data_IF_091986142466
#
_entry.id   IF_091986142466
#
_cell.length_a   1.000
_cell.length_b   1.000
_cell.length_c   1.000
_cell.angle_alpha   90.00
_cell.angle_beta   90.00
_cell.angle_gamma   90.00
#
_symmetry.space_group_name_H-M   'P 1'
#
loop_
_entity.id
_entity.type
_entity.pdbx_description
1 polymer ?
#
# COMPACT_ATOMS: atom_id res chain seq x y z
N UNK A 1 33.36 35.04 -2.23
CA UNK A 1 32.72 33.57 -1.83
C UNK A 1 33.06 32.84 -3.28
N UNK A 2 34.09 31.90 -2.55
CA UNK A 2 34.84 30.95 -3.43
C UNK A 2 34.39 29.59 -3.13
N UNK A 3 33.17 28.98 -3.97
CA UNK A 3 33.07 27.41 -3.53
C UNK A 3 34.26 26.62 -4.23
N UNK A 4 34.93 26.05 -2.99
CA UNK A 4 35.72 25.29 -2.78
C UNK A 4 35.16 24.00 -2.62
N UNK A 5 35.72 22.92 -3.57
CA UNK A 5 35.06 21.68 -4.26
C UNK A 5 35.86 20.81 -3.55
N UNK A 6 35.81 20.34 -2.42
CA UNK A 6 36.87 18.84 -2.21
C UNK A 6 35.86 17.42 -2.98
N UNK A 7 37.33 17.78 -3.95
CA UNK A 7 36.47 16.39 -4.84
C UNK A 7 37.60 15.82 -4.56
N UNK A 8 37.26 14.03 -4.15
CA UNK A 8 37.93 13.09 -3.70
C UNK A 8 38.12 12.06 -4.63
N UNK A 9 38.59 12.09 -5.64
CA UNK A 9 38.95 10.77 -6.71
C UNK A 9 39.91 9.74 -5.92
N UNK A 10 39.80 8.22 -5.73
CA UNK A 10 40.24 7.23 -5.63
C UNK A 10 40.42 6.41 -6.57
N UNK A 11 41.82 6.18 -7.34
CA UNK A 11 41.59 5.10 -8.08
C UNK A 11 43.05 3.99 -7.40
N UNK A 12 42.49 2.60 -6.70
CA UNK A 12 43.37 2.14 -6.00
C UNK A 12 43.02 1.46 -4.62
N UNK A 13 43.48 0.69 -4.42
CA UNK A 13 43.15 -0.39 -2.97
C UNK A 13 42.87 0.07 -1.86
N UNK A 14 42.47 1.22 -1.81
CA UNK A 14 42.11 2.22 -0.36
C UNK A 14 41.52 3.61 -0.42
N UNK A 15 40.59 3.64 -0.27
CA UNK A 15 39.93 5.28 -0.20
C UNK A 15 39.47 5.54 1.54
N UNK A 16 39.46 6.79 1.70
CA UNK A 16 39.48 7.52 2.43
C UNK A 16 38.13 8.13 3.13
N UNK A 17 37.56 8.11 4.45
CA UNK A 17 36.78 8.57 4.90
C UNK A 17 36.65 10.09 4.51
N UNK A 18 35.99 10.64 3.85
CA UNK A 18 35.66 12.17 4.27
C UNK A 18 34.26 13.25 4.15
N UNK A 19 35.14 13.79 5.19
CA UNK A 19 34.11 14.40 5.92
C UNK A 19 34.08 16.26 5.46
N UNK A 20 32.94 16.79 5.56
CA UNK A 20 32.84 18.26 5.14
C UNK A 20 31.71 19.23 6.23
N UNK A 21 32.07 19.77 7.00
CA UNK A 21 31.89 21.17 7.60
C UNK A 21 31.64 22.11 7.12
N UNK A 22 30.07 23.12 7.05
CA UNK A 22 29.68 24.23 6.55
C UNK A 22 29.31 24.23 5.08
N UNK A 23 28.90 25.46 4.33
CA UNK A 23 28.57 25.67 3.11
C UNK A 23 29.13 25.41 1.86
N UNK A 24 29.71 23.91 1.86
CA UNK A 24 30.72 23.36 0.80
C UNK A 24 29.63 22.09 -0.04
N UNK A 25 30.34 22.09 -1.28
CA UNK A 25 29.99 21.38 -1.63
C UNK A 25 30.86 19.74 -1.92
N UNK A 26 30.39 18.85 -1.44
CA UNK A 26 31.69 17.25 -1.11
C UNK A 26 31.00 16.67 -2.61
N UNK A 27 31.79 15.91 -3.29
CA UNK A 27 31.69 15.11 -3.80
C UNK A 27 32.58 13.99 -3.58
N UNK A 28 32.39 12.45 -4.16
CA UNK A 28 33.23 11.42 -3.62
C UNK A 28 32.74 10.62 -5.26
N UNK A 29 33.86 9.73 -5.44
CA UNK A 29 33.65 8.54 -6.19
C UNK A 29 34.84 7.40 -5.73
N UNK A 30 34.12 6.45 -6.25
CA UNK A 30 34.69 5.28 -5.83
C UNK A 30 34.75 4.11 -6.86
N UNK A 31 35.51 3.27 -7.19
CA UNK A 31 35.61 2.05 -8.18
C UNK A 31 36.28 0.71 -7.21
N UNK A 32 35.63 -0.38 -7.64
CA UNK A 32 36.16 -1.76 -7.01
C UNK A 32 35.21 -2.19 -5.74
N UNK A 33 35.97 -2.93 -5.35
CA UNK A 33 35.40 -3.72 -4.16
C UNK A 33 35.83 -3.36 -2.59
N UNK A 34 35.12 -1.82 -2.97
CA UNK A 34 35.38 -1.11 -1.61
C UNK A 34 34.54 -0.36 -0.71
N UNK A 35 34.46 -0.06 0.83
CA UNK A 35 33.89 0.15 1.71
C UNK A 35 33.73 2.25 1.75
N UNK A 36 33.49 2.65 1.20
CA UNK A 36 33.04 4.09 1.78
C UNK A 36 32.33 4.87 1.94
N UNK A 37 32.82 5.46 3.07
CA UNK A 37 31.97 6.74 4.40
C UNK A 37 32.32 8.56 4.04
N UNK A 38 31.35 8.76 3.74
CA UNK A 38 31.05 10.59 3.70
C UNK A 38 29.98 11.24 4.46
N UNK A 39 30.50 12.10 5.39
CA UNK A 39 30.03 12.63 6.13
C UNK A 39 29.61 14.24 5.80
N UNK A 40 28.52 14.68 5.62
CA UNK A 40 28.43 16.00 5.55
C UNK A 40 28.08 16.92 6.57
N UNK A 41 28.43 18.07 7.41
CA UNK A 41 27.66 18.72 8.25
C UNK A 41 26.89 20.10 7.69
N UNK A 42 26.12 20.67 7.59
CA UNK A 42 25.85 22.52 7.35
C UNK A 42 24.49 22.55 6.28
N UNK A 43 25.36 23.71 5.34
CA UNK A 43 24.17 23.43 3.84
C UNK A 43 25.15 23.41 2.52
N UNK A 44 24.37 22.80 2.02
CA UNK A 44 24.77 22.42 0.84
C UNK A 44 24.22 20.99 -0.19
N UNK A 45 25.48 20.69 -1.18
CA UNK A 45 25.04 19.45 -2.10
C UNK A 45 26.36 18.12 -1.61
N UNK A 46 25.76 17.11 -1.56
CA UNK A 46 26.30 16.09 -1.44
C UNK A 46 26.12 15.28 -2.12
N UNK A 47 27.32 14.19 -2.64
CA UNK A 47 27.46 13.48 -3.48
C UNK A 47 28.37 11.92 -3.76
N UNK A 48 27.98 11.37 -3.61
CA UNK A 48 28.94 9.99 -3.67
C UNK A 48 28.23 9.02 -4.72
N UNK A 49 29.11 8.37 -5.51
CA UNK A 49 29.28 7.34 -6.21
C UNK A 49 30.13 6.13 -5.95
N UNK A 50 29.77 4.83 -6.30
CA UNK A 50 30.14 3.77 -5.68
C UNK A 50 29.97 2.82 -6.82
N UNK A 51 31.06 2.39 -7.93
CA UNK A 51 30.79 0.99 -8.71
C UNK A 51 31.82 -0.07 -8.45
N UNK A 52 31.37 -1.08 -8.59
CA UNK A 52 31.82 -2.46 -7.91
C UNK A 52 31.29 -3.25 -7.10
N UNK A 53 31.96 -4.29 -6.13
CA UNK A 53 31.28 -5.01 -4.90
C UNK A 53 31.92 -4.34 -3.37
N UNK A 54 30.79 -3.56 -2.77
CA UNK A 54 31.20 -2.86 -1.57
C UNK A 54 30.09 -2.04 -0.73
N UNK A 55 30.58 -1.75 0.15
CA UNK A 55 29.50 -1.09 1.39
C UNK A 55 29.72 0.64 1.47
N UNK A 56 28.77 1.29 0.84
CA UNK A 56 28.68 2.87 0.67
C UNK A 56 28.02 3.33 1.86
N UNK A 57 28.55 4.33 2.87
CA UNK A 57 27.58 5.23 4.05
C UNK A 57 27.71 6.42 3.88
N UNK A 58 26.75 7.11 3.06
CA UNK A 58 26.17 8.71 3.82
C UNK A 58 25.77 9.25 4.79
N UNK A 59 26.20 10.02 5.64
CA UNK A 59 24.99 10.60 6.59
C UNK A 59 25.24 12.61 6.38
N UNK A 60 24.17 12.77 6.13
CA UNK A 60 23.88 14.11 6.07
C UNK A 60 23.27 14.47 7.64
N UNK A 61 23.72 16.40 8.13
CA UNK A 61 23.30 16.42 8.92
C UNK A 61 23.03 18.09 8.58
N UNK A 62 21.41 18.68 8.20
CA UNK A 62 21.49 19.62 8.31
C UNK A 62 20.71 20.75 9.09
N UNK A 63 21.92 21.78 9.66
CA UNK A 63 21.02 22.64 10.71
C UNK A 63 20.50 23.83 10.23
N UNK A 64 19.35 24.29 10.31
CA UNK A 64 18.85 25.52 9.88
C UNK A 64 18.07 25.50 8.80
N UNK A 65 17.49 26.91 7.96
CA UNK A 65 16.43 27.31 7.22
C UNK A 65 16.84 26.63 5.60
N UNK A 66 18.43 26.56 5.48
CA UNK A 66 18.92 25.91 4.15
C UNK A 66 19.08 24.14 3.89
N UNK A 67 18.37 24.26 2.71
CA UNK A 67 18.17 22.98 2.41
C UNK A 67 19.32 22.10 1.98
N UNK A 68 19.81 20.80 2.31
CA UNK A 68 20.59 20.07 2.26
C UNK A 68 20.26 19.04 0.91
N UNK A 69 20.83 18.95 -0.30
CA UNK A 69 20.49 17.91 -1.27
C UNK A 69 21.54 16.71 -1.74
N UNK A 70 21.30 15.41 -0.64
CA UNK A 70 21.96 14.41 -1.01
C UNK A 70 21.73 13.31 -2.15
N UNK A 71 22.83 12.94 -2.80
CA UNK A 71 22.84 11.92 -3.85
C UNK A 71 23.39 10.68 -3.70
N UNK A 72 23.43 9.45 -3.67
CA UNK A 72 23.90 8.20 -3.41
C UNK A 72 23.70 7.36 -4.47
N UNK A 73 24.50 7.03 -5.88
CA UNK A 73 24.84 6.14 -6.43
C UNK A 73 25.12 4.90 -6.32
N UNK A 74 24.81 3.52 -6.34
CA UNK A 74 25.79 2.48 -6.07
C UNK A 74 25.61 1.29 -6.97
N UNK A 75 26.41 0.91 -7.84
CA UNK A 75 26.29 0.04 -9.02
C UNK A 75 27.24 -1.73 -8.63
N UNK A 76 26.48 -2.29 -8.49
CA UNK A 76 27.12 -3.64 -8.39
C UNK A 76 26.64 -4.38 -7.35
N UNK A 77 27.20 -5.39 -6.48
CA UNK A 77 26.91 -5.91 -5.35
C UNK A 77 27.22 -5.17 -4.02
N UNK A 78 26.46 -4.82 -3.35
CA UNK A 78 26.58 -3.91 -2.46
C UNK A 78 25.35 -4.09 -1.13
N UNK A 79 26.21 -3.22 -0.17
CA UNK A 79 25.01 -2.70 0.99
C UNK A 79 25.14 -1.07 0.95
N UNK A 80 24.43 -0.39 0.90
CA UNK A 80 23.97 1.03 0.83
C UNK A 80 23.26 1.59 1.80
N UNK A 81 23.79 2.52 1.93
CA UNK A 81 23.29 3.57 3.47
C UNK A 81 23.49 5.01 3.53
N UNK A 82 21.98 5.40 3.48
CA UNK A 82 21.86 7.44 3.46
C UNK A 82 21.92 7.49 4.84
N UNK A 83 21.58 8.42 5.45
CA UNK A 83 21.41 9.02 6.79
C UNK A 83 21.16 10.75 6.85
N UNK A 84 20.02 10.99 6.23
CA UNK A 84 19.43 12.27 6.76
C UNK A 84 19.01 13.40 7.34
N UNK A 85 19.01 13.94 8.31
CA UNK A 85 18.55 14.91 9.12
C UNK A 85 18.45 16.25 8.96
N UNK A 86 16.88 16.96 8.83
CA UNK A 86 16.74 17.87 9.27
C UNK A 86 15.82 18.34 7.99
N UNK A 87 15.87 19.49 7.26
CA UNK A 87 15.65 19.92 5.63
C UNK A 87 16.38 19.51 4.96
N UNK A 88 15.47 18.67 3.82
CA UNK A 88 16.30 17.79 3.50
C UNK A 88 16.14 17.26 1.95
N UNK A 89 16.28 17.14 0.96
CA UNK A 89 16.20 16.72 -0.60
C UNK A 89 17.42 15.24 -0.50
N UNK A 90 16.71 14.03 -0.30
CA UNK A 90 17.79 12.98 -0.34
C UNK A 90 17.47 11.87 -1.42
N UNK A 91 18.42 11.61 -2.73
CA UNK A 91 17.92 10.76 -3.28
C UNK A 91 19.12 9.54 -3.52
N UNK A 92 18.85 8.32 -3.64
CA UNK A 92 19.72 7.20 -3.13
C UNK A 92 19.42 5.98 -4.82
N UNK A 93 20.19 6.13 -5.44
CA UNK A 93 19.79 4.93 -6.46
C UNK A 93 20.68 3.61 -6.50
N UNK A 94 20.42 3.04 -6.66
CA UNK A 94 21.32 1.78 -6.44
C UNK A 94 20.50 0.28 -7.67
N UNK A 95 21.49 0.21 -7.55
CA UNK A 95 21.73 -1.24 -9.25
C UNK A 95 22.61 -2.37 -8.89
N UNK A 96 21.66 -3.18 -8.95
CA UNK A 96 22.28 -4.95 -8.87
C UNK A 96 21.95 -5.41 -7.80
N UNK A 97 23.03 -6.14 -6.84
CA UNK A 97 22.24 -7.41 -5.96
C UNK A 97 22.63 -6.29 -4.66
N UNK A 98 21.63 -6.32 -3.68
CA UNK A 98 22.49 -5.59 -2.57
C UNK A 98 21.09 -5.13 -1.71
N UNK A 99 21.75 -4.74 -0.93
CA UNK A 99 20.83 -4.08 0.75
C UNK A 99 21.00 -2.66 0.59
N UNK A 100 20.08 -1.81 0.20
CA UNK A 100 19.48 0.00 0.29
C UNK A 100 18.90 0.16 1.11
N UNK A 101 19.07 0.77 2.50
CA UNK A 101 18.71 1.94 3.57
C UNK A 101 18.93 3.00 3.60
N UNK A 102 17.80 3.98 3.32
CA UNK A 102 17.86 5.43 3.49
C UNK A 102 17.10 5.45 5.16
N UNK A 103 17.28 6.25 5.21
CA UNK A 103 16.57 7.11 6.47
C UNK A 103 16.90 8.58 6.77
N UNK A 104 15.73 9.11 6.77
CA UNK A 104 15.31 10.44 6.71
C UNK A 104 14.99 10.77 7.93
N UNK A 105 15.25 11.93 8.96
CA UNK A 105 14.50 12.37 9.79
C UNK A 105 14.00 13.81 9.60
N UNK A 106 12.96 14.75 9.66
CA UNK A 106 12.76 15.89 9.38
C UNK A 106 11.69 16.52 8.14
N UNK A 107 11.93 17.34 7.71
CA UNK A 107 11.01 18.27 6.25
C UNK A 107 12.13 17.92 5.36
N UNK A 108 10.96 17.00 4.65
CA UNK A 108 11.68 16.70 2.81
C UNK A 108 11.50 15.91 1.71
N UNK A 109 12.21 15.81 0.94
CA UNK A 109 11.44 15.07 -0.19
C UNK A 109 12.79 13.82 -0.18
N UNK A 110 12.32 12.55 -0.27
CA UNK A 110 13.09 11.37 -0.13
C UNK A 110 12.62 10.64 -1.46
N UNK A 111 13.83 10.41 -1.79
CA UNK A 111 14.06 9.25 -3.53
C UNK A 111 14.87 8.36 -3.13
N UNK A 112 14.08 6.81 -3.18
CA UNK A 112 14.80 5.34 -3.45
C UNK A 112 14.68 5.19 -4.63
N UNK A 113 15.37 4.66 -5.48
CA UNK A 113 15.03 3.74 -6.62
C UNK A 113 16.32 2.50 -6.58
N UNK A 114 15.78 1.72 -6.61
CA UNK A 114 16.44 0.30 -6.95
C UNK A 114 15.84 -0.65 -7.96
N UNK A 115 17.08 -1.10 -8.52
CA UNK A 115 16.80 -2.06 -10.05
C UNK A 115 17.96 -2.75 -9.34
N UNK A 116 17.44 -4.67 -9.73
CA UNK A 116 17.92 -5.80 -9.46
C UNK A 116 17.65 -6.58 -8.33
N UNK A 117 18.32 -7.54 -7.55
CA UNK A 117 17.88 -8.34 -6.61
C UNK A 117 18.30 -7.97 -5.46
N UNK A 118 17.29 -7.55 -4.38
CA UNK A 118 17.69 -7.19 -3.21
C UNK A 118 16.82 -7.21 -2.22
N UNK A 119 17.02 -6.00 -0.52
CA UNK A 119 16.16 -5.93 0.49
C UNK A 119 16.34 -3.99 0.31
N UNK A 120 15.38 -3.59 -0.31
CA UNK A 120 15.37 -1.85 0.02
C UNK A 120 14.37 -1.25 1.11
N UNK A 121 15.43 -0.89 1.90
CA UNK A 121 14.27 0.13 3.48
C UNK A 121 14.42 1.65 3.38
N UNK A 122 13.46 1.77 2.96
CA UNK A 122 13.32 4.04 3.34
C UNK A 122 12.25 3.94 4.81
N UNK A 123 13.16 4.98 6.05
CA UNK A 123 12.56 5.12 7.10
C UNK A 123 12.51 6.71 6.82
N UNK A 124 10.91 7.41 6.76
CA UNK A 124 11.15 8.65 6.75
C UNK A 124 10.05 8.68 7.89
N UNK A 125 10.60 9.81 8.96
CA UNK A 125 10.13 10.50 9.78
C UNK A 125 9.96 12.28 9.67
N UNK A 126 9.16 13.18 10.26
CA UNK A 126 8.40 14.04 10.02
C UNK A 126 7.87 14.35 8.78
N UNK A 127 7.89 15.41 7.91
CA UNK A 127 7.07 16.07 7.06
C UNK A 127 7.45 16.24 6.13
N UNK A 128 6.79 15.36 4.64
CA UNK A 128 7.65 15.40 3.42
C UNK A 128 7.17 14.40 2.45
N UNK A 129 7.68 14.13 1.75
CA UNK A 129 6.77 13.44 0.48
C UNK A 129 8.38 12.33 0.11
N UNK A 130 8.07 11.08 0.40
CA UNK A 130 8.65 9.72 0.24
C UNK A 130 8.60 8.97 -0.76
N UNK A 131 9.41 8.62 -1.73
CA UNK A 131 8.72 7.81 -2.89
C UNK A 131 9.93 6.80 -3.08
N UNK A 132 9.85 5.35 -2.78
CA UNK A 132 10.32 4.34 -3.45
C UNK A 132 9.90 3.73 -4.43
N UNK A 133 11.03 3.56 -5.64
CA UNK A 133 10.49 2.68 -6.81
C UNK A 133 11.75 1.20 -6.51
N UNK A 134 11.36 -0.14 -7.06
CA UNK A 134 12.37 -1.20 -7.20
C UNK A 134 11.42 -1.58 -8.62
N UNK A 135 12.41 -2.56 -9.29
CA UNK A 135 12.56 -3.24 -10.10
C UNK A 135 13.06 -4.35 -10.08
N UNK A 136 12.67 -5.75 -10.33
CA UNK A 136 13.45 -6.85 -10.23
C UNK A 136 12.70 -7.56 -9.31
N UNK A 137 13.95 -8.28 -8.38
CA UNK A 137 13.56 -9.64 -7.34
C UNK A 137 13.69 -9.11 -6.16
N UNK A 138 12.78 -8.80 -4.86
CA UNK A 138 13.37 -8.97 -3.72
C UNK A 138 12.16 -7.98 -2.51
N UNK A 139 12.65 -8.03 -1.96
CA UNK A 139 11.93 -7.40 -0.70
C UNK A 139 12.35 -5.52 -0.70
N UNK A 140 10.89 -4.78 -0.41
CA UNK A 140 10.87 -3.38 -0.70
C UNK A 140 10.00 -2.98 0.73
N UNK A 141 10.26 -2.74 1.51
CA UNK A 141 9.48 -1.82 3.19
C UNK A 141 10.17 -0.25 2.78
N UNK A 142 8.92 0.56 3.08
CA UNK A 142 8.64 2.13 3.52
C UNK A 142 7.75 1.89 4.98
N UNK A 143 8.69 2.64 5.19
CA UNK A 143 7.77 3.78 6.89
C UNK A 143 7.76 4.67 6.89
N UNK A 144 6.73 5.29 6.92
CA UNK A 144 6.68 7.15 7.26
C UNK A 144 6.05 7.46 8.49
N UNK A 145 6.71 8.00 9.02
CA UNK A 145 5.73 8.32 10.67
C UNK A 145 5.75 10.26 10.02
N UNK A 146 4.46 10.69 10.98
CA UNK A 146 4.21 12.04 10.75
C UNK A 146 3.11 12.57 9.62
N UNK A 147 3.71 13.73 8.76
CA UNK A 147 2.95 14.10 8.00
C UNK A 147 3.12 14.57 6.18
N UNK A 148 2.73 13.99 5.33
CA UNK A 148 2.19 14.44 3.83
C UNK A 148 2.37 13.21 2.88
N UNK A 149 3.36 13.03 1.94
CA UNK A 149 2.48 11.95 0.97
C UNK A 149 4.04 10.52 0.38
N UNK A 150 3.16 9.09 0.94
CA UNK A 150 4.14 8.33 0.82
C UNK A 150 3.68 7.71 -0.74
N UNK A 151 4.64 6.86 -1.21
CA UNK A 151 4.72 6.28 -2.60
C UNK A 151 5.61 5.09 -2.74
N UNK A 152 5.16 4.08 -3.12
CA UNK A 152 5.69 2.72 -3.39
C UNK A 152 5.71 2.34 -4.22
N UNK A 153 6.35 2.45 -5.56
CA UNK A 153 6.51 1.37 -6.89
C UNK A 153 7.27 0.12 -6.43
N UNK A 154 6.58 -1.00 -7.43
CA UNK A 154 7.40 -2.46 -7.38
C UNK A 154 6.69 -3.20 -8.92
N UNK A 155 7.80 -3.58 -9.35
CA UNK A 155 7.90 -4.28 -10.46
C UNK A 155 8.91 -5.25 -10.20
N UNK A 156 8.34 -6.76 -10.73
CA UNK A 156 9.10 -7.69 -10.65
C UNK A 156 8.49 -9.05 -9.79
N UNK A 157 9.39 -9.30 -9.13
CA UNK A 157 8.85 -10.85 -7.97
C UNK A 157 9.40 -10.27 -6.77
N UNK A 158 8.39 -9.92 -5.24
CA UNK A 158 8.94 -10.07 -3.96
C UNK A 158 7.57 -9.62 -3.20
N UNK A 159 8.05 -9.12 -2.00
CA UNK A 159 7.36 -8.91 -1.16
C UNK A 159 7.56 -7.29 -0.54
N UNK A 160 6.31 -6.52 -0.99
CA UNK A 160 6.65 -4.87 -0.53
C UNK A 160 5.62 -4.45 0.23
N UNK A 161 6.15 -3.75 1.19
CA UNK A 161 5.46 -3.33 2.92
C UNK A 161 5.53 -1.90 2.95
N UNK A 162 4.93 -1.35 3.22
CA UNK A 162 4.35 0.15 3.22
C UNK A 162 3.60 -0.05 4.69
N UNK A 163 4.78 0.87 5.28
CA UNK A 163 3.82 1.41 6.84
C UNK A 163 3.41 2.99 7.19
N UNK A 164 2.47 3.47 7.10
CA UNK A 164 2.20 5.19 7.45
C UNK A 164 1.40 5.28 8.66
N UNK A 165 2.23 6.26 9.91
CA UNK A 165 1.24 6.93 11.19
C UNK A 165 1.30 8.35 11.04
N UNK A 166 -0.07 8.78 11.48
CA UNK A 166 -0.32 10.05 11.18
C UNK A 166 -1.82 10.77 9.75
N UNK A 167 -0.67 11.86 9.42
CA UNK A 167 -1.42 12.40 8.61
C UNK A 167 -1.06 12.19 6.99
N UNK A 168 -1.67 11.49 6.32
CA UNK A 168 -0.41 10.87 5.31
C UNK A 168 -1.63 10.25 4.18
N UNK A 169 -1.30 10.64 2.79
CA UNK A 169 -1.37 9.83 1.59
C UNK A 169 -0.69 9.52 0.98
N UNK A 170 -1.16 7.56 0.66
CA UNK A 170 -0.01 6.44 1.19
C UNK A 170 -0.67 6.13 -0.84
N UNK A 171 0.18 5.61 -1.35
CA UNK A 171 -0.37 4.76 -2.84
C UNK A 171 1.19 4.19 -2.85
N UNK A 172 0.49 2.97 -3.29
CA UNK A 172 1.44 1.82 -3.25
C UNK A 172 0.99 0.69 -4.96
N UNK A 173 1.63 0.55 -5.66
CA UNK A 173 1.67 0.13 -7.36
C UNK A 173 2.55 -1.35 -7.13
N UNK A 174 2.44 -2.47 -7.44
CA UNK A 174 2.80 -3.30 -7.15
C UNK A 174 2.20 -4.26 -9.11
N UNK A 175 3.25 -4.34 -9.42
CA UNK A 175 2.87 -5.07 -11.04
C UNK A 175 4.17 -6.47 -10.58
N UNK A 176 3.44 -7.73 -10.98
CA UNK A 176 4.16 -8.89 -11.01
C UNK A 176 3.98 -9.75 -10.28
N UNK A 177 4.67 -10.28 -9.34
CA UNK A 177 4.30 -11.74 -8.33
C UNK A 177 4.85 -11.56 -6.98
N UNK A 178 4.00 -11.82 -6.57
CA UNK A 178 4.21 -11.43 -4.38
C UNK A 178 3.04 -11.63 -4.00
N UNK A 179 4.02 -10.35 -2.70
CA UNK A 179 3.33 -10.26 -1.38
C UNK A 179 3.46 -8.83 -1.13
N UNK A 180 1.96 -8.04 -1.26
CA UNK A 180 2.11 -6.67 -1.31
C UNK A 180 1.11 -6.11 0.28
N UNK A 181 1.95 -5.48 1.15
CA UNK A 181 1.05 -5.28 2.29
C UNK A 181 1.20 -3.46 2.70
N UNK A 182 0.17 -2.93 2.88
CA UNK A 182 -0.04 -1.73 3.46
C UNK A 182 -0.71 -1.68 4.94
N UNK A 183 0.03 -0.90 5.70
CA UNK A 183 -0.83 -1.04 7.38
C UNK A 183 -0.99 0.59 7.32
N UNK A 184 -1.88 1.63 7.75
CA UNK A 184 -2.00 2.98 7.78
C UNK A 184 -2.75 3.09 8.86
N UNK A 185 -2.02 3.79 10.06
CA UNK A 185 -2.88 4.63 10.87
C UNK A 185 -2.65 6.25 11.48
N UNK A 186 -4.17 6.73 11.68
CA UNK A 186 -4.38 8.19 11.22
C UNK A 186 -5.25 8.60 10.54
N UNK A 187 -5.37 9.96 10.22
CA UNK A 187 -5.75 10.22 9.20
C UNK A 187 -5.73 10.25 7.86
N UNK A 188 -6.12 9.39 6.75
CA UNK A 188 -5.46 8.42 5.89
C UNK A 188 -5.86 8.77 4.81
N UNK A 189 -5.45 8.66 3.74
CA UNK A 189 -5.69 8.62 2.15
C UNK A 189 -4.88 7.57 1.43
N UNK A 190 -5.53 6.22 1.39
CA UNK A 190 -4.87 5.09 1.10
C UNK A 190 -5.39 4.48 -0.59
N UNK A 191 -3.99 4.32 -1.79
CA UNK A 191 -4.56 3.40 -2.58
C UNK A 191 -3.62 2.65 -2.56
N UNK A 192 -3.80 1.17 -3.35
CA UNK A 192 -3.28 0.25 -3.37
C UNK A 192 -3.77 -0.15 -5.16
N UNK A 193 -2.87 -0.30 -5.60
CA UNK A 193 -2.92 -1.21 -7.08
C UNK A 193 -1.83 -2.19 -7.07
N UNK A 194 -2.48 -3.93 -7.16
CA UNK A 194 -1.78 -4.70 -7.63
C UNK A 194 -2.72 -5.62 -8.76
N UNK A 195 -1.09 -5.44 -9.77
CA UNK A 195 -1.42 -6.17 -10.66
C UNK A 195 -0.65 -7.75 -11.01
N UNK A 196 -0.93 -8.68 -11.80
CA UNK A 196 -0.23 -9.96 -11.53
C UNK A 196 -0.58 -11.00 -10.37
N UNK A 197 0.16 -11.86 -9.93
CA UNK A 197 -0.43 -13.02 -9.31
C UNK A 197 -0.04 -12.71 -7.55
N UNK A 198 -0.60 -12.86 -6.79
CA UNK A 198 -0.13 -12.30 -5.28
C UNK A 198 -1.18 -12.29 -4.43
N UNK A 199 -0.61 -12.24 -2.91
CA UNK A 199 -1.55 -11.64 -1.94
C UNK A 199 -1.56 -10.75 -1.59
N UNK A 200 -2.37 -9.59 -1.90
CA UNK A 200 -2.26 -7.72 -1.30
C UNK A 200 -3.15 -8.15 -0.42
N UNK A 201 -2.59 -7.28 0.90
CA UNK A 201 -3.31 -6.62 1.53
C UNK A 201 -3.22 -5.50 2.49
N UNK A 202 -4.20 -4.65 2.98
CA UNK A 202 -3.82 -3.33 3.26
C UNK A 202 -5.47 -3.57 4.76
N UNK A 203 -4.66 -2.53 5.90
CA UNK A 203 -5.11 -2.58 6.80
C UNK A 203 -5.05 -0.81 7.29
N UNK A 204 -6.34 -0.85 7.44
CA UNK A 204 -6.21 1.07 7.49
C UNK A 204 -6.86 1.48 9.32
N UNK A 205 -6.29 1.76 10.47
CA UNK A 205 -7.05 2.28 11.38
C UNK A 205 -7.33 3.81 11.16
N UNK A 206 -7.77 4.62 11.82
CA UNK A 206 -8.41 5.62 12.23
C UNK A 206 -9.63 6.34 11.42
N UNK A 207 -9.29 7.22 10.71
CA UNK A 207 -10.39 8.02 9.38
C UNK A 207 -10.14 8.62 8.34
N UNK A 208 -10.83 8.49 7.01
CA UNK A 208 -10.55 8.75 5.86
C UNK A 208 -11.08 8.01 5.02
N UNK A 209 -10.12 7.51 4.10
CA UNK A 209 -10.55 6.80 2.79
C UNK A 209 -9.43 5.88 2.54
N UNK A 210 -9.65 4.17 2.03
CA UNK A 210 -8.90 3.57 1.86
C UNK A 210 -9.18 2.39 0.13
N UNK A 211 -8.49 2.85 -0.72
CA UNK A 211 -8.80 2.04 -2.33
C UNK A 211 -7.84 0.53 -2.33
N UNK A 212 -8.61 -0.21 -2.65
CA UNK A 212 -7.50 -1.84 -3.07
C UNK A 212 -8.07 -1.66 -4.82
N UNK A 213 -7.40 -1.61 -5.73
CA UNK A 213 -7.64 -2.58 -6.88
C UNK A 213 -7.31 -4.02 -7.03
N UNK A 214 -7.37 -5.02 -7.48
CA UNK A 214 -6.49 -5.68 -7.82
C UNK A 214 -7.05 -6.72 -8.87
N UNK A 215 -5.88 -6.72 -9.69
CA UNK A 215 -6.40 -7.63 -11.16
C UNK A 215 -5.36 -8.30 -11.08
N UNK A 216 -5.68 -9.85 -11.98
CA UNK A 216 -5.00 -10.85 -12.09
C UNK A 216 -5.24 -11.98 -11.14
N UNK A 217 -4.03 -13.16 -10.51
CA UNK A 217 -4.97 -14.14 -9.67
C UNK A 217 -4.43 -13.93 -8.32
N UNK A 218 -5.41 -14.13 -7.06
CA UNK A 218 -4.62 -14.69 -6.39
C UNK A 218 -5.46 -14.23 -4.80
N UNK A 219 -5.15 -13.84 -3.39
CA UNK A 219 -5.89 -13.13 -2.65
C UNK A 219 -5.99 -11.82 -1.58
N UNK A 220 -6.67 -10.79 -2.22
CA UNK A 220 -6.90 -9.45 -1.68
C UNK A 220 -7.64 -9.72 -0.10
N UNK A 221 -6.96 -8.66 0.34
CA UNK A 221 -7.65 -9.11 2.18
C UNK A 221 -7.43 -7.02 2.08
N UNK A 222 -8.86 -6.02 2.70
CA UNK A 222 -8.76 -5.18 3.34
C UNK A 222 -9.35 -5.54 4.66
N UNK A 223 -8.77 -4.77 5.89
CA UNK A 223 -9.35 -4.39 6.89
C UNK A 223 -9.40 -3.19 6.83
N UNK A 224 -10.26 -2.71 7.85
CA UNK A 224 -10.61 -1.11 8.25
C UNK A 224 -11.07 -0.79 9.26
N UNK A 225 -10.65 0.17 10.12
CA UNK A 225 -11.43 0.42 11.31
C UNK A 225 -11.30 1.70 11.31
N UNK A 226 -12.77 2.18 12.46
CA UNK A 226 -13.23 3.38 12.54
C UNK A 226 -14.09 4.30 11.75
N UNK A 227 -13.74 5.17 11.17
CA UNK A 227 -14.56 6.37 10.47
C UNK A 227 -14.21 6.36 9.01
N UNK A 228 -14.37 5.22 8.02
CA UNK A 228 -13.65 5.02 6.87
C UNK A 228 -14.91 4.81 5.59
N UNK A 229 -14.23 5.71 4.57
CA UNK A 229 -14.77 4.83 3.30
C UNK A 229 -13.98 3.60 2.53
N UNK A 230 -14.45 2.65 2.48
CA UNK A 230 -13.77 1.26 1.60
C UNK A 230 -13.94 0.93 0.42
N UNK A 231 -12.99 0.91 -0.54
CA UNK A 231 -13.31 0.44 -1.71
C UNK A 231 -12.25 -0.52 -2.13
N UNK A 232 -13.31 -1.67 -2.63
CA UNK A 232 -12.20 -3.05 -3.27
C UNK A 232 -12.60 -3.60 -4.59
N UNK A 233 -12.03 -3.11 -5.85
CA UNK A 233 -12.02 -3.93 -6.92
C UNK A 233 -11.46 -4.84 -7.39
N UNK A 234 -11.74 -6.13 -7.29
CA UNK A 234 -11.02 -7.49 -7.63
C UNK A 234 -11.41 -8.04 -8.88
N UNK A 235 -10.83 -7.95 -9.93
CA UNK A 235 -10.24 -8.33 -11.35
C UNK A 235 -10.30 -9.49 -11.16
N UNK A 236 -10.55 -10.92 -11.99
CA UNK A 236 -9.83 -12.10 -12.51
C UNK A 236 -9.86 -13.63 -11.14
N UNK A 237 -9.51 -14.07 -11.50
CA UNK A 237 -9.21 -15.23 -10.34
C UNK A 237 -8.90 -15.22 -8.50
N UNK A 238 -9.19 -15.59 -7.76
CA UNK A 238 -9.11 -15.15 -6.72
C UNK A 238 -10.20 -15.33 -5.40
N UNK A 239 -9.54 -14.90 -4.58
CA UNK A 239 -10.23 -14.62 -3.23
C UNK A 239 -10.14 -13.41 -2.39
N UNK A 240 -11.24 -12.80 -2.27
CA UNK A 240 -11.68 -11.42 -1.89
C UNK A 240 -12.04 -11.18 -0.88
N UNK A 241 -11.55 -10.69 0.54
CA UNK A 241 -12.27 -10.16 1.70
C UNK A 241 -11.77 -9.08 2.17
N UNK A 242 -13.29 -8.31 2.53
CA UNK A 242 -13.84 -7.02 3.39
C UNK A 242 -14.05 -7.06 4.61
N UNK A 243 -12.84 -6.95 5.66
CA UNK A 243 -13.89 -6.57 6.95
C UNK A 243 -13.66 -5.39 7.49
N UNK A 244 -14.09 -4.74 7.72
CA UNK A 244 -14.72 -3.47 8.22
C UNK A 244 -15.67 -3.59 9.37
N UNK A 245 -14.92 -2.26 10.53
CA UNK A 245 -15.51 -2.25 11.59
C UNK A 245 -15.40 -0.75 11.97
N UNK A 246 -16.52 -0.13 12.64
CA UNK A 246 -17.31 1.31 12.86
C UNK A 246 -18.23 2.17 12.13
N UNK A 247 -17.77 3.39 11.77
CA UNK A 247 -18.53 4.50 10.96
C UNK A 247 -18.28 3.70 9.62
N UNK A 248 -18.94 3.26 8.71
CA UNK A 248 -18.29 2.76 7.55
C UNK A 248 -19.01 3.07 6.27
N UNK A 249 -18.46 2.85 5.24
CA UNK A 249 -19.23 3.14 3.73
C UNK A 249 -18.32 2.38 2.92
N UNK A 250 -18.79 1.09 2.66
CA UNK A 250 -17.44 0.06 2.15
C UNK A 250 -18.39 0.05 0.78
N UNK A 251 -17.74 -0.49 -0.36
CA UNK A 251 -18.14 -0.93 -1.70
C UNK A 251 -16.96 -2.10 -2.21
N UNK A 252 -17.25 -3.60 -2.59
CA UNK A 252 -17.12 -4.31 -3.01
C UNK A 252 -17.13 -4.84 -4.53
N UNK A 253 -16.49 -4.66 -5.68
CA UNK A 253 -16.60 -4.92 -6.84
C UNK A 253 -15.52 -6.52 -7.10
N UNK A 254 -15.91 -7.50 -7.67
CA UNK A 254 -15.89 -8.46 -7.99
C UNK A 254 -15.97 -8.58 -9.40
N UNK A 255 -15.19 -9.14 -10.51
CA UNK A 255 -15.50 -9.93 -11.72
C UNK A 255 -14.47 -10.99 -11.94
N UNK A 256 -14.94 -11.96 -12.53
CA UNK A 256 -14.18 -13.35 -12.93
C UNK A 256 -14.82 -14.55 -12.36
N UNK A 257 -13.61 -14.92 -11.37
CA UNK A 257 -14.01 -16.41 -11.15
C UNK A 257 -13.38 -16.33 -8.86
N UNK A 258 -14.02 -16.79 -8.69
CA UNK A 258 -13.62 -17.59 -7.29
C UNK A 258 -14.53 -17.22 -5.83
N UNK A 259 -13.78 -16.38 -4.87
CA UNK A 259 -15.08 -16.16 -3.77
C UNK A 259 -14.84 -14.67 -3.12
N UNK A 260 -16.03 -14.19 -2.87
CA UNK A 260 -15.77 -12.54 -2.23
C UNK A 260 -16.24 -12.75 -0.71
N UNK A 261 -15.77 -12.08 0.14
CA UNK A 261 -16.51 -11.94 1.48
C UNK A 261 -16.40 -10.63 1.86
N UNK A 262 -17.50 -9.75 2.05
CA UNK A 262 -17.98 -8.98 3.33
C UNK A 262 -18.15 -9.20 4.40
N UNK A 263 -17.16 -8.21 5.28
CA UNK A 263 -18.22 -8.43 6.72
C UNK A 263 -18.09 -6.50 7.43
N UNK A 264 -19.11 -6.75 7.33
CA UNK A 264 -19.30 -5.01 8.31
C UNK A 264 -19.76 -5.00 9.62
N UNK A 265 -19.33 -4.24 10.21
CA UNK A 265 -19.57 -4.45 12.16
C UNK A 265 -19.89 -2.94 12.21
N UNK A 266 -20.94 -2.25 12.68
CA UNK A 266 -21.24 -0.97 13.47
C UNK A 266 -22.27 -0.16 12.14
N UNK A 267 -22.02 1.05 12.10
CA UNK A 267 -22.78 1.55 11.26
C UNK A 267 -22.40 2.36 9.80
N UNK A 268 -23.40 1.81 8.69
CA UNK A 268 -22.82 2.09 7.79
C UNK A 268 -23.42 2.15 6.36
N UNK A 269 -22.93 1.51 5.26
CA UNK A 269 -23.37 0.98 3.98
C UNK A 269 -22.28 0.56 3.40
N UNK A 270 -22.76 -0.51 3.06
CA UNK A 270 -21.88 -2.31 2.50
C UNK A 270 -22.69 -1.94 1.11
N UNK A 271 -22.04 -2.02 -0.33
CA UNK A 271 -22.67 -2.67 -0.96
C UNK A 271 -21.36 -3.76 -2.06
N UNK A 272 -22.10 -4.75 -2.36
CA UNK A 272 -21.25 -6.11 -3.15
C UNK A 272 -21.81 -5.81 -4.42
N UNK A 273 -20.94 -5.65 -5.34
CA UNK A 273 -21.43 -6.56 -6.96
C UNK A 273 -20.59 -8.03 -6.84
N UNK A 274 -21.00 -8.68 -7.56
CA UNK A 274 -20.01 -9.85 -8.22
C UNK A 274 -20.77 -10.04 -9.43
N UNK A 275 -19.49 -10.51 -10.43
CA UNK A 275 -20.05 -10.73 -11.81
C UNK A 275 -19.16 -12.24 -12.15
N UNK A 276 -19.77 -13.28 -12.79
CA UNK A 276 -19.50 -14.25 -13.50
C UNK A 276 -19.16 -15.59 -12.58
N UNK A 277 -18.30 -16.20 -12.13
CA UNK A 277 -18.23 -17.82 -11.53
C UNK A 277 -18.05 -17.52 -9.93
N UNK A 278 -18.65 -16.49 -9.10
CA UNK A 278 -18.38 -16.39 -7.89
C UNK A 278 -19.51 -16.76 -6.98
N UNK A 279 -18.88 -17.47 -5.90
CA UNK A 279 -19.20 -17.51 -4.31
C UNK A 279 -19.18 -16.16 -3.41
N UNK A 280 -20.32 -15.21 -3.54
CA UNK A 280 -20.08 -14.38 -2.85
C UNK A 280 -20.98 -14.33 -1.00
N UNK A 281 -20.40 -13.43 -0.39
CA UNK A 281 -20.56 -13.91 1.05
C UNK A 281 -20.98 -12.45 1.72
N UNK A 282 -21.83 -11.29 2.21
CA UNK A 282 -21.75 -10.93 3.20
C UNK A 282 -22.46 -10.80 4.18
N UNK A 283 -22.21 -10.34 5.33
CA UNK A 283 -22.20 -10.29 6.41
C UNK A 283 -22.13 -8.55 6.91
N UNK A 284 -23.43 -8.46 7.71
CA UNK A 284 -23.59 -6.86 7.77
C UNK A 284 -24.48 -6.76 9.48
N UNK A 285 -23.48 -6.52 10.56
CA UNK A 285 -24.10 -6.53 12.14
C UNK A 285 -24.02 -5.18 12.24
N UNK A 286 -25.41 -4.76 12.76
CA UNK A 286 -25.23 -3.08 13.54
C UNK A 286 -26.08 -2.35 12.53
N UNK A 287 -26.08 -1.23 12.37
CA UNK A 287 -27.17 -0.01 11.72
C UNK A 287 -26.74 -0.35 10.45
N UNK A 288 -27.84 -0.38 9.44
CA UNK A 288 -27.86 0.77 7.87
C UNK A 288 -28.15 -0.37 7.03
N UNK A 289 -27.55 0.15 5.69
CA UNK A 289 -27.76 -0.12 4.23
C UNK A 289 -26.72 -1.27 4.06
N UNK A 290 -27.45 -2.47 3.64
CA UNK A 290 -26.66 -3.55 3.02
C UNK A 290 -27.12 -4.14 1.74
N UNK A 291 -26.54 -3.87 0.21
CA UNK A 291 -27.05 -4.56 -1.03
C UNK A 291 -25.75 -5.49 -1.46
N UNK A 292 -26.37 -6.33 -2.36
CA UNK A 292 -25.51 -7.09 -3.11
C UNK A 292 -26.69 -7.43 -4.22
N UNK A 293 -25.66 -7.07 -5.28
CA UNK A 293 -25.81 -7.78 -6.48
C UNK A 293 -25.55 -8.78 -7.21
N UNK A 294 -25.48 -9.87 -7.65
CA UNK A 294 -24.98 -10.95 -8.04
C UNK A 294 -25.26 -11.28 -9.51
N UNK A 295 -24.57 -10.91 -10.80
CA UNK A 295 -24.48 -11.35 -11.89
C UNK A 295 -23.60 -12.73 -12.72
N UNK A 296 -24.83 -13.95 -12.94
CA UNK A 296 -23.77 -14.87 -13.57
C UNK A 296 -23.90 -16.32 -12.82
N UNK A 297 -23.17 -17.04 -12.87
CA UNK A 297 -23.13 -18.29 -12.27
C UNK A 297 -22.73 -18.48 -10.72
N UNK A 298 -23.70 -18.05 -10.11
CA UNK A 298 -23.26 -17.63 -8.07
C UNK A 298 -24.28 -18.68 -7.46
N UNK A 299 -23.03 -19.00 -6.28
CA UNK A 299 -23.98 -18.80 -4.96
C UNK A 299 -23.32 -17.60 -3.87
N UNK A 300 -24.95 -17.12 -3.52
CA UNK A 300 -24.92 -15.56 -2.80
C UNK A 300 -25.68 -15.96 -1.62
N UNK A 301 -25.09 -15.65 -0.60
CA UNK A 301 -25.20 -15.87 0.99
C UNK A 301 -25.39 -13.94 1.56
N UNK A 302 -26.14 -13.43 1.80
CA UNK A 302 -26.45 -12.36 2.69
C UNK A 302 -26.83 -12.54 4.31
N UNK A 303 -26.21 -12.05 5.47
CA UNK A 303 -26.51 -12.17 6.66
C UNK A 303 -26.36 -10.76 7.15
N UNK A 304 -28.00 -10.11 7.63
CA UNK A 304 -27.95 -8.69 8.61
C UNK A 304 -28.29 -8.84 9.61
N UNK A 305 -27.48 -8.37 10.66
CA UNK A 305 -28.45 -8.48 12.22
C UNK A 305 -28.17 -6.96 12.40
N UNK A 306 -29.50 -6.48 13.18
CA UNK A 306 -29.65 -5.15 13.87
C UNK A 306 -30.44 -4.67 12.84
N UNK A 307 -30.44 -3.26 12.88
CA UNK A 307 -31.47 -2.07 12.44
C UNK A 307 -30.99 -1.16 10.47
N UNK A 308 -32.00 -1.91 10.31
CA UNK A 308 -31.61 -1.74 8.73
C UNK A 308 -32.34 -1.98 7.57
N UNK A 309 -31.61 -2.00 6.11
CA UNK A 309 -32.27 -2.08 5.44
C UNK A 309 -31.31 -3.11 4.44
N UNK A 310 -31.73 -4.53 4.51
CA UNK A 310 -31.07 -5.02 3.48
C UNK A 310 -31.92 -5.66 1.71
N UNK A 311 -30.92 -5.23 1.54
CA UNK A 311 -31.44 -5.78 -0.55
C UNK A 311 -30.31 -6.79 -1.23
N UNK A 312 -31.01 -7.83 -2.01
CA UNK A 312 -30.23 -8.99 -3.00
C UNK A 312 -31.18 -8.76 -3.91
N UNK A 313 -30.19 -8.78 -4.80
CA UNK A 313 -30.47 -9.35 -6.61
C UNK A 313 -29.58 -10.00 -7.18
N UNK A 314 -30.34 -11.10 -7.65
CA UNK A 314 -29.62 -12.05 -8.32
C UNK A 314 -29.88 -12.30 -9.75
N UNK A 315 -28.72 -12.56 -10.69
CA UNK A 315 -29.40 -12.78 -11.88
C UNK A 315 -28.58 -13.66 -12.11
N UNK A 316 -28.81 -14.49 -13.13
CA UNK A 316 -28.19 -16.16 -13.77
C UNK A 316 -28.79 -17.30 -13.31
N UNK A 317 -27.18 -18.09 -12.82
CA UNK A 317 -27.33 -19.21 -12.09
C UNK A 317 -27.02 -19.77 -11.26
N UNK A 318 -27.95 -20.30 -9.88
CA UNK A 318 -27.32 -20.73 -8.79
C UNK A 318 -28.11 -20.62 -7.78
N UNK A 319 -27.47 -20.52 -6.76
CA UNK A 319 -28.10 -20.39 -5.45
C UNK A 319 -28.02 -18.91 -4.49
N UNK A 320 -28.77 -18.22 -3.91
CA UNK A 320 -28.93 -17.10 -3.26
C UNK A 320 -29.80 -17.54 -2.27
N UNK A 321 -29.32 -17.25 -0.90
CA UNK A 321 -30.07 -17.16 0.33
C UNK A 321 -29.65 -15.89 1.34
N UNK A 322 -30.78 -15.03 1.64
CA UNK A 322 -30.68 -14.01 2.87
C UNK A 322 -31.00 -14.50 3.41
N UNK A 323 -30.68 -13.99 5.27
CA UNK A 323 -30.97 -14.04 6.49
C UNK A 323 -31.07 -12.52 6.91
N UNK A 324 -32.27 -12.38 7.33
CA UNK A 324 -32.16 -11.19 8.63
C UNK A 324 -32.60 -11.10 9.95
N UNK A 325 -31.90 -10.23 10.47
CA UNK A 325 -32.51 -10.71 11.72
C UNK A 325 -32.58 -9.15 12.43
N UNK A 326 -33.82 -8.56 13.20
CA UNK A 326 -33.55 -7.58 13.87
C UNK A 326 -34.96 -6.45 13.52
N UNK A 327 -34.71 -5.55 12.69
CA UNK A 327 -36.02 -4.46 12.60
C UNK A 327 -35.35 -3.46 11.21
N UNK A 328 -36.38 -3.52 10.45
CA UNK A 328 -36.17 -2.97 9.05
C UNK A 328 -36.81 -3.02 7.88
N UNK A 329 -36.00 -3.42 6.95
CA UNK A 329 -36.69 -3.69 5.33
C UNK A 329 -35.83 -4.61 4.44
N UNK A 330 -36.55 -5.89 4.44
CA UNK A 330 -35.53 -6.76 3.54
C UNK A 330 -35.76 -6.99 1.94
N UNK A 331 -35.36 -7.47 1.19
CA UNK A 331 -35.89 -7.71 -0.50
C UNK A 331 -35.19 -8.31 -1.44
N UNK A 332 -35.47 -9.45 -1.48
CA UNK A 332 -34.84 -10.19 -2.73
C UNK A 332 -35.49 -10.52 -3.91
N UNK A 333 -34.70 -10.10 -4.82
CA UNK A 333 -34.92 -10.34 -6.42
C UNK A 333 -34.33 -11.10 -7.06
N UNK A 334 -34.55 -12.21 -7.61
CA UNK A 334 -34.35 -13.48 -8.25
C UNK A 334 -34.76 -13.11 -9.68
N UNK A 335 -33.95 -13.10 -10.70
CA UNK A 335 -34.21 -13.21 -11.90
C UNK A 335 -33.16 -14.50 -12.90
N UNK A 336 -33.35 -15.54 -13.48
CA UNK A 336 -32.88 -16.94 -14.10
C UNK A 336 -33.34 -17.94 -13.61
N UNK A 337 -32.16 -19.06 -13.61
CA UNK A 337 -32.73 -20.61 -13.03
C UNK A 337 -31.62 -20.35 -11.59
N UNK A 338 -32.68 -20.56 -10.80
CA UNK A 338 -31.86 -20.91 -9.34
C UNK A 338 -32.81 -20.80 -8.01
N UNK A 339 -32.01 -21.08 -6.92
CA UNK A 339 -32.67 -21.26 -5.61
C UNK A 339 -32.94 -19.97 -4.91
N UNK A 340 -33.75 -19.14 -4.75
CA UNK A 340 -33.92 -18.41 -3.54
C UNK A 340 -34.66 -18.43 -2.63
N UNK A 341 -34.12 -18.51 -1.22
CA UNK A 341 -34.41 -18.69 0.18
C UNK A 341 -34.13 -17.09 1.08
N UNK A 342 -35.26 -16.60 1.24
CA UNK A 342 -35.26 -15.48 2.35
C UNK A 342 -35.79 -15.98 3.80
N UNK A 343 -35.41 -16.45 4.52
CA UNK A 343 -35.52 -15.92 6.26
C UNK A 343 -35.40 -14.48 7.14
N UNK A 344 -36.49 -14.10 7.96
CA UNK A 344 -36.07 -12.89 8.40
C UNK A 344 -37.14 -13.17 10.00
N UNK A 345 -36.28 -12.75 10.28
CA UNK A 345 -36.69 -12.91 12.30
C UNK A 345 -37.09 -11.52 12.77
N UNK A 346 -37.48 -10.74 13.73
CA UNK A 346 -38.07 -9.20 14.23
C UNK A 346 -39.00 -8.79 13.65
N UNK A 347 -39.09 -7.43 13.81
CA UNK A 347 -39.70 -6.31 13.56
C UNK A 347 -39.35 -6.10 11.73
N UNK A 348 -39.80 -6.64 11.20
CA UNK A 348 -39.11 -6.35 9.20
C UNK A 348 -40.32 -6.60 8.31
N UNK A 349 -40.17 -5.69 7.32
CA UNK A 349 -40.73 -5.75 6.21
C UNK A 349 -40.22 -6.66 5.20
N UNK A 350 -40.50 -7.56 4.90
CA UNK A 350 -40.01 -8.69 3.93
C UNK A 350 -40.97 -8.50 2.46
N UNK A 351 -39.84 -8.70 1.37
CA UNK A 351 -40.27 -9.09 0.09
C UNK A 351 -39.64 -9.75 -0.69
N UNK A 352 -40.17 -10.54 -1.41
CA UNK A 352 -39.30 -11.86 -2.65
C UNK A 352 -39.62 -11.30 -3.49
N UNK A 353 -39.09 -11.31 -4.78
CA UNK A 353 -40.06 -11.06 -6.25
C UNK A 353 -38.63 -12.47 -7.07
N UNK A 354 -39.61 -12.68 -8.12
CA UNK A 354 -38.81 -13.37 -9.06
C UNK A 354 -39.88 -12.88 -10.90
N UNK A 355 -39.00 -12.99 -11.58
CA UNK A 355 -39.02 -12.39 -12.46
C UNK A 355 -38.63 -13.53 -13.42
N UNK A 356 -39.17 -14.31 -14.54
CA UNK A 356 -38.63 -15.75 -14.93
C UNK A 356 -38.56 -15.98 -16.51
#
# INVERSE_FOLDING_TARGET
>A
NVLSWLCGFCEGSWCSKTGCKGSKCSKMSCDGSQCSKMSCDGSGFCRMGCDGSGCCRMGCDGSGCCSICCRMGCDGSGCCRMGCEGSICCRMGCDGSGCCRMGCDGSGCCRMGCDGSGCCRMGCDGSGCCRMGCDGSGCCRMGCDGSGCCRMGCDGSGCCRMGCEGSICCRMGCDGSGCCRMGCEGSICCRMGCDGSGCCRMGCDGSGCCRMGCDGSGCCRMGCEGSICCRMGCDGSGCCRMGCEGSICCRMGCDGSGCCRMGCDGSGCCRMGCEGSICCRMGCDGSGCCRMGCEGSICCRMGCDGSGCCRMGCDGSGCCRMGCDGSGCSGMGCDGSGCCRMGCEGSMYSTIGFDG
#
